data_IF_624116777484
#
_entry.id   IF_624116777484
#
_cell.length_a   1.000
_cell.length_b   1.000
_cell.length_c   1.000
_cell.angle_alpha   90.00
_cell.angle_beta   90.00
_cell.angle_gamma   90.00
#
_symmetry.space_group_name_H-M   'P 1'
#
loop_
_entity.id
_entity.type
_entity.pdbx_description
1 polymer ?
#
# COMPACT_ATOMS: atom_id res chain seq x y z
N UNK A 1 18.65 7.92 -14.08
CA UNK A 1 18.35 8.00 -14.29
C UNK A 1 17.17 8.36 -13.09
N UNK A 2 16.55 9.40 -12.75
CA UNK A 2 15.57 9.55 -11.54
C UNK A 2 14.85 8.00 -11.07
N UNK A 3 15.45 7.23 -9.78
CA UNK A 3 14.86 6.36 -9.31
C UNK A 3 13.27 6.51 -9.94
N UNK A 4 12.57 5.64 -10.23
CA UNK A 4 10.83 5.36 -10.82
C UNK A 4 10.48 5.31 -8.99
N UNK A 5 9.76 5.74 -8.35
CA UNK A 5 9.77 6.17 -7.30
C UNK A 5 8.23 5.44 -6.96
N UNK A 6 8.03 4.38 -6.28
CA UNK A 6 6.42 3.65 -6.43
C UNK A 6 6.49 3.52 -4.69
N UNK A 7 5.61 4.06 -3.73
CA UNK A 7 5.08 4.37 -2.86
C UNK A 7 3.30 3.19 -2.59
N UNK A 8 3.60 2.76 -1.48
CA UNK A 8 2.03 2.34 -1.41
C UNK A 8 1.30 2.75 -0.03
N UNK A 9 0.06 3.07 -0.12
CA UNK A 9 -1.04 3.13 1.27
C UNK A 9 -1.51 1.86 1.64
N UNK A 10 -1.76 1.56 2.81
CA UNK A 10 -2.79 0.34 3.17
C UNK A 10 -3.79 1.31 3.74
N UNK A 11 -5.09 1.15 3.23
CA UNK A 11 -6.34 1.48 3.54
C UNK A 11 -6.96 0.23 4.59
N UNK A 12 -7.11 0.07 6.34
CA UNK A 12 -7.66 -0.72 6.69
C UNK A 12 -8.94 -0.46 6.97
N UNK A 13 -9.94 -1.34 7.46
CA UNK A 13 -11.48 -1.64 7.44
C UNK A 13 -11.49 -0.67 9.16
N UNK A 14 -12.39 0.58 8.95
CA UNK A 14 -12.41 1.11 10.43
C UNK A 14 -11.43 2.15 10.22
N UNK A 15 -11.04 2.32 9.91
CA UNK A 15 -9.74 3.50 9.50
C UNK A 15 -10.15 4.79 9.42
N UNK A 16 -9.76 5.68 9.88
CA UNK A 16 -10.80 7.07 9.93
C UNK A 16 -9.94 8.10 8.79
N UNK A 17 -11.31 8.95 7.76
CA UNK A 17 -10.49 9.84 7.19
C UNK A 17 -9.65 10.27 7.07
N UNK A 18 -9.15 11.28 8.67
CA UNK A 18 -8.23 11.97 9.33
C UNK A 18 -7.28 11.00 9.42
N UNK A 19 -7.07 9.66 9.93
CA UNK A 19 -5.94 8.48 9.70
C UNK A 19 -5.07 8.98 8.50
N UNK A 20 -6.28 8.29 7.52
CA UNK A 20 -5.99 8.47 6.36
C UNK A 20 -5.31 9.30 5.70
N UNK A 21 -6.05 10.83 5.94
CA UNK A 21 -5.26 12.04 5.86
C UNK A 21 -3.90 12.54 5.61
N UNK A 22 -3.68 11.74 7.50
CA UNK A 22 -2.25 11.81 8.14
C UNK A 22 -1.30 11.14 7.62
N UNK A 23 -1.47 9.96 6.65
CA UNK A 23 -0.71 9.15 6.03
C UNK A 23 -0.17 9.28 4.46
N UNK A 24 -1.62 9.83 3.86
CA UNK A 24 -1.46 10.35 2.45
C UNK A 24 -0.32 11.82 2.68
N UNK A 25 -0.68 12.42 3.75
CA UNK A 25 0.24 13.43 4.27
C UNK A 25 1.71 12.93 4.27
N UNK A 26 2.17 12.19 4.10
CA UNK A 26 3.47 11.38 4.31
C UNK A 26 4.47 10.98 2.91
N UNK A 27 3.61 11.01 1.84
CA UNK A 27 3.76 10.49 0.81
C UNK A 27 4.65 11.24 0.35
N UNK A 28 5.87 11.05 -0.47
CA UNK A 28 6.59 12.23 -1.25
C UNK A 28 5.67 13.02 -2.52
N UNK A 29 6.36 14.43 -2.14
CA UNK A 29 5.93 15.39 -3.52
C UNK A 29 6.40 14.85 -4.59
N UNK A 30 5.26 15.11 -5.71
CA UNK A 30 5.57 14.48 -7.22
C UNK A 30 5.14 12.99 -7.91
N UNK A 31 4.57 12.68 -6.57
CA UNK A 31 3.43 11.46 -6.87
C UNK A 31 2.15 11.64 -7.18
N UNK A 32 1.73 10.56 -7.94
CA UNK A 32 0.44 10.45 -8.25
C UNK A 32 0.00 9.35 -8.19
N UNK A 33 -1.61 9.41 -7.69
CA UNK A 33 -2.28 7.75 -7.59
C UNK A 33 -2.62 7.62 -8.89
N UNK A 34 -2.14 5.95 -8.83
CA UNK A 34 -1.81 5.27 -10.36
C UNK A 34 -3.09 4.05 -10.25
N UNK A 35 -3.18 3.26 -9.10
CA UNK A 35 -4.25 2.36 -8.90
C UNK A 35 -4.66 1.76 -7.50
N UNK A 36 -5.76 1.09 -7.06
CA UNK A 36 -5.65 0.33 -5.44
C UNK A 36 -6.25 -1.14 -5.89
N UNK A 37 -5.51 -2.09 -4.83
CA UNK A 37 -6.20 -3.58 -5.03
C UNK A 37 -6.97 -3.44 -3.53
N UNK A 38 -8.08 -4.28 -3.93
CA UNK A 38 -7.92 -5.53 -2.22
C UNK A 38 -9.44 -5.30 -1.93
N UNK A 39 -10.23 -5.68 -1.31
CA UNK A 39 -11.74 -5.40 -1.18
C UNK A 39 -12.30 -4.96 0.26
N UNK A 40 -11.70 -5.33 0.97
CA UNK A 40 -11.84 -5.35 2.71
C UNK A 40 -10.84 -4.38 2.91
N UNK A 41 -9.08 -4.45 2.75
CA UNK A 41 -8.20 -4.22 2.73
C UNK A 41 -8.05 -3.72 1.57
N UNK A 42 -7.93 -1.84 1.21
CA UNK A 42 -7.31 -1.30 0.11
C UNK A 42 -5.88 -1.08 0.05
N UNK A 43 -4.81 -1.59 -0.67
CA UNK A 43 -4.15 -1.28 -1.19
C UNK A 43 -3.50 -0.29 -2.39
N UNK A 44 -3.65 1.12 -1.96
CA UNK A 44 -3.30 2.76 -2.60
C UNK A 44 -1.90 2.71 -3.46
N UNK A 45 -1.60 2.23 -4.71
CA UNK A 45 -0.34 2.36 -5.16
C UNK A 45 -0.50 4.17 -6.12
N UNK A 46 0.71 4.53 -5.57
CA UNK A 46 1.33 5.38 -6.24
C UNK A 46 2.59 6.05 -6.88
N UNK A 47 2.84 6.56 -8.22
CA UNK A 47 3.98 6.47 -8.99
C UNK A 47 3.92 8.08 -9.16
N UNK A 48 5.70 8.02 -9.88
CA UNK A 48 6.03 9.69 -10.05
C UNK A 48 4.97 10.24 -11.32
N UNK A 49 4.82 11.31 -11.11
CA UNK A 49 3.45 12.07 -12.21
C UNK A 49 4.24 11.80 -13.63
N UNK A 50 3.43 11.67 -14.29
CA UNK A 50 3.54 11.93 -15.90
C UNK A 50 4.18 10.24 -15.69
N UNK A 51 4.88 9.22 -15.24
CA UNK A 51 5.52 8.03 -15.70
C UNK A 51 4.62 7.31 -15.50
N UNK A 52 4.28 6.55 -16.65
CA UNK A 52 3.34 5.06 -16.23
C UNK A 52 3.96 3.85 -15.68
N UNK A 53 3.19 3.18 -14.49
CA UNK A 53 3.28 1.74 -13.99
C UNK A 53 2.83 0.95 -15.03
N UNK A 54 3.48 -0.16 -15.02
CA UNK A 54 3.40 -1.66 -15.54
C UNK A 54 2.31 -2.56 -14.21
N UNK A 55 1.21 -3.19 -14.96
CA UNK A 55 0.62 -4.32 -14.16
C UNK A 55 1.90 -5.15 -13.03
N UNK A 56 2.68 -5.55 -13.66
CA UNK A 56 4.00 -5.91 -13.17
C UNK A 56 4.47 -5.14 -11.94
N UNK A 57 5.11 -4.30 -11.84
CA UNK A 57 5.43 -2.84 -10.96
C UNK A 57 4.08 -2.95 -9.84
N UNK A 58 2.84 -2.37 -10.41
CA UNK A 58 1.83 -1.94 -9.06
C UNK A 58 1.87 -3.53 -8.34
N UNK A 59 1.58 -5.00 -9.23
CA UNK A 59 1.30 -5.73 -8.28
C UNK A 59 2.75 -5.88 -7.36
N UNK A 60 3.95 -6.16 -7.76
CA UNK A 60 5.31 -6.40 -7.03
C UNK A 60 5.04 -5.39 -5.64
N UNK A 61 5.09 -3.78 -5.91
CA UNK A 61 4.66 -3.05 -5.06
C UNK A 61 3.71 -3.54 -3.85
N UNK A 62 2.19 -3.91 -4.48
CA UNK A 62 1.26 -5.00 -3.68
C UNK A 62 1.84 -5.60 -3.16
N UNK A 63 2.53 -6.60 -3.88
CA UNK A 63 2.64 -7.64 -2.80
C UNK A 63 4.08 -7.14 -1.00
N UNK A 64 4.85 -6.56 -1.79
CA UNK A 64 5.61 -5.89 -1.36
C UNK A 64 5.47 -5.38 0.12
N UNK A 65 4.31 -4.52 -0.14
CA UNK A 65 3.20 -3.71 0.98
C UNK A 65 2.92 -4.90 1.88
N UNK A 66 2.48 -5.66 0.88
CA UNK A 66 1.92 -7.19 1.84
C UNK A 66 2.27 -7.74 2.98
N UNK A 67 3.43 -7.69 2.18
CA UNK A 67 4.21 -9.25 2.47
C UNK A 67 5.10 -8.27 4.40
N UNK A 68 5.47 -7.27 4.18
CA UNK A 68 5.60 -6.37 5.50
C UNK A 68 4.88 -6.98 6.45
N UNK A 69 3.81 -7.35 6.24
CA UNK A 69 2.68 -7.19 7.14
C UNK A 69 3.01 -8.98 7.94
N UNK A 70 3.76 -9.49 6.93
CA UNK A 70 3.80 -11.16 6.79
C UNK A 70 4.40 -11.41 8.36
N UNK A 71 4.72 -11.70 9.35
CA UNK A 71 4.40 -12.27 10.60
C UNK A 71 3.23 -12.62 11.17
N UNK A 72 2.47 -13.98 10.71
CA UNK A 72 1.60 -14.34 11.89
C UNK A 72 1.64 -14.20 13.38
N UNK A 73 0.88 -13.59 14.16
CA UNK A 73 0.66 -14.46 15.35
C UNK A 73 0.56 -15.83 15.60
N UNK A 74 1.02 -16.27 16.56
CA UNK A 74 1.46 -17.85 16.58
C UNK A 74 -0.66 -17.94 17.26
N UNK A 75 -1.33 -18.80 16.42
CA UNK A 75 -2.27 -19.23 16.86
C UNK A 75 -2.54 -20.04 18.04
N UNK A 76 -3.09 -19.23 19.07
CA UNK A 76 -3.54 -19.84 20.65
C UNK A 76 -3.95 -21.47 20.51
N UNK A 77 -3.31 -22.58 20.19
CA UNK A 77 -3.90 -23.77 20.23
C UNK A 77 -4.80 -23.83 20.70
N UNK A 78 -6.16 -24.10 20.40
CA UNK A 78 -7.34 -24.71 21.42
C UNK A 78 -6.29 -25.88 21.91
N UNK A 79 -6.09 -26.02 23.21
CA UNK A 79 -6.29 -27.22 24.53
C UNK A 79 -7.61 -27.53 24.57
N UNK A 80 -7.70 -28.71 23.74
CA UNK A 80 -9.42 -29.20 24.99
C UNK A 80 -9.36 -30.75 24.17
#
# INVERSE_FOLDING_TARGET
>A
MPDDLVATITVQPGQSPAELAYTLAQLPDGLEFADAFGDRTIVMVYGTAGVPLSVEEMLAAVAASLGNWGTPRPSREATS
#
